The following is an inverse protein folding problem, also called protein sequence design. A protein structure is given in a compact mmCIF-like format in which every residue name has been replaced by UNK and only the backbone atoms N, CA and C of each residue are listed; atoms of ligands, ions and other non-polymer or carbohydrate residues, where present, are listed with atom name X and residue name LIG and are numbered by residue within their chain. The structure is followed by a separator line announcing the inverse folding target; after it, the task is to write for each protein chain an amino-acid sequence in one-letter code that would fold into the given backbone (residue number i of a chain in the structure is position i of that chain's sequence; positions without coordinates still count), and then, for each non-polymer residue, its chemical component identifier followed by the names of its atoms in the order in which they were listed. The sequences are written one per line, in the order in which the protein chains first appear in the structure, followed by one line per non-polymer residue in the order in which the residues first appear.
data_IF_060454998437
#
_entry.id   IF_060454998437
#
_cell.length_a   1.000
_cell.length_b   1.000
_cell.length_c   1.000
_cell.angle_alpha   90.00
_cell.angle_beta   90.00
_cell.angle_gamma   90.00
#
_symmetry.space_group_name_H-M   'P 1'
#
loop_
_entity.id
_entity.type
_entity.pdbx_description
1 polymer ?
#
# COMPACT_ATOMS: atom_id res chain seq x y z
N UNK A 1 -15.53 -7.09 -0.16
CA UNK A 1 -14.24 -6.91 0.23
C UNK A 1 -14.11 -8.14 -0.68
N UNK A 2 -12.40 -7.75 -1.64
CA UNK A 2 -12.05 -8.80 -2.62
C UNK A 2 -10.68 -9.37 -1.92
N UNK A 3 -10.81 -9.48 -0.61
CA UNK A 3 -10.03 -10.65 -0.07
C UNK A 3 -10.23 -11.93 -0.24
N UNK A 4 -9.40 -13.12 0.13
CA UNK A 4 -9.69 -14.37 -0.42
C UNK A 4 -10.04 -14.87 1.55
N UNK A 5 -10.09 -15.97 1.81
CA UNK A 5 -10.46 -16.33 3.17
C UNK A 5 -9.66 -16.48 4.13
N UNK A 6 -8.62 -16.41 3.93
CA UNK A 6 -7.30 -16.52 4.86
C UNK A 6 -7.44 -15.54 5.43
N UNK A 7 -7.27 -13.75 4.28
CA UNK A 7 -7.28 -12.73 5.08
C UNK A 7 -8.53 -12.23 5.67
N UNK A 8 -9.80 -13.03 5.37
CA UNK A 8 -10.63 -12.66 6.13
C UNK A 8 -10.86 -13.03 7.62
N UNK A 9 -10.14 -14.02 7.29
CA UNK A 9 -10.20 -15.05 9.15
C UNK A 9 -8.96 -14.09 9.82
N UNK A 10 -8.22 -13.68 8.96
CA UNK A 10 -7.25 -12.54 9.81
C UNK A 10 -7.72 -11.30 9.99
N UNK A 11 -8.43 -10.84 9.43
CA UNK A 11 -9.38 -9.58 10.07
C UNK A 11 -10.12 -10.24 11.05
N UNK A 12 -11.31 -10.59 10.83
CA UNK A 12 -11.77 -11.80 12.18
C UNK A 12 -10.85 -11.56 13.29
N UNK A 13 -10.06 -12.03 13.50
CA UNK A 13 -9.25 -12.48 14.58
C UNK A 13 -8.95 -10.93 14.91
N UNK A 14 -8.22 -9.77 13.99
CA UNK A 14 -8.23 -8.72 14.87
C UNK A 14 -9.23 -8.06 15.53
N UNK A 15 -10.25 -7.68 14.23
CA UNK A 15 -11.63 -7.55 14.87
C UNK A 15 -12.13 -7.79 16.40
N UNK A 16 -12.04 -9.07 16.53
CA UNK A 16 -12.29 -9.44 17.94
C UNK A 16 -11.23 -9.33 19.23
N UNK A 17 -10.66 -9.11 19.18
CA UNK A 17 -9.01 -8.60 19.74
C UNK A 17 -9.14 -7.01 19.55
N UNK A 18 -10.32 -6.41 19.03
CA UNK A 18 -10.07 -5.03 19.07
C UNK A 18 -8.72 -4.08 18.65
N UNK A 19 -8.13 -4.78 17.28
CA UNK A 19 -7.01 -4.15 17.16
C UNK A 19 -7.29 -2.49 16.39
N UNK A 20 -6.58 -1.63 16.74
CA UNK A 20 -6.70 -0.50 16.38
C UNK A 20 -5.16 -0.05 15.86
N UNK A 21 -5.79 1.48 14.54
CA UNK A 21 -4.72 1.62 13.80
C UNK A 21 -3.49 2.15 14.95
N UNK A 22 -3.81 2.72 15.71
CA UNK A 22 -2.68 2.85 17.20
C UNK A 22 -1.93 1.78 17.55
N UNK A 23 -2.46 0.63 17.78
CA UNK A 23 -1.68 -0.79 18.01
C UNK A 23 -0.69 -1.09 16.66
N UNK A 24 -1.47 -0.97 15.59
CA UNK A 24 -0.74 -1.24 14.48
C UNK A 24 0.83 -0.27 14.39
N UNK A 25 0.34 0.75 14.54
CA UNK A 25 1.69 2.12 14.51
C UNK A 25 2.67 1.97 15.69
N UNK A 26 2.24 1.17 16.87
CA UNK A 26 2.80 0.80 18.45
C UNK A 26 4.00 -0.12 17.92
N UNK A 27 2.81 -1.51 17.32
CA UNK A 27 4.12 -2.56 16.79
C UNK A 27 5.49 -2.04 16.03
N UNK A 28 4.76 -1.42 14.81
CA UNK A 28 5.66 -1.05 13.79
C UNK A 28 6.59 -0.17 14.30
N UNK A 29 6.93 0.66 15.46
CA UNK A 29 7.79 1.83 16.20
C UNK A 29 8.58 0.71 17.08
N UNK A 30 8.30 -1.21 17.30
CA UNK A 30 8.75 -1.66 17.90
C UNK A 30 9.33 -2.60 17.25
N UNK A 31 9.32 -2.41 16.24
CA UNK A 31 9.69 -3.58 14.87
C UNK A 31 10.67 -2.48 14.67
N UNK A 32 10.58 -1.36 14.20
CA UNK A 32 12.10 -0.41 14.02
C UNK A 32 12.96 -0.44 15.02
N UNK A 33 13.19 -0.27 16.45
CA UNK A 33 13.72 -0.27 17.45
C UNK A 33 14.39 -1.96 17.11
N UNK A 34 14.21 -2.77 16.95
CA UNK A 34 14.91 -3.64 16.18
C UNK A 34 15.92 -4.00 15.08
N UNK A 35 15.35 -3.53 13.98
CA UNK A 35 15.58 -3.68 13.02
C UNK A 35 15.38 -2.22 12.18
N UNK A 36 16.29 -1.82 11.45
CA UNK A 36 16.03 -0.95 10.43
C UNK A 36 16.21 -1.63 8.86
N UNK A 37 14.43 -1.79 9.15
CA UNK A 37 14.09 -2.03 7.34
C UNK A 37 12.80 -1.30 6.79
N UNK A 38 12.84 -1.20 5.50
CA UNK A 38 11.38 -0.51 5.12
C UNK A 38 10.33 -1.41 5.31
N UNK A 39 9.29 -0.22 5.50
CA UNK A 39 8.01 -0.72 5.62
C UNK A 39 6.69 0.23 4.81
N UNK A 40 6.25 -0.58 4.24
CA UNK A 40 5.21 0.01 3.44
C UNK A 40 3.88 -0.37 3.91
N UNK A 41 3.20 0.69 4.78
CA UNK A 41 1.96 0.69 5.62
C UNK A 41 0.56 -0.07 4.55
N UNK A 42 0.06 -1.07 4.44
CA UNK A 42 -1.12 -1.05 3.41
C UNK A 42 -2.22 -0.99 4.20
N UNK A 43 -3.07 -0.39 3.57
CA UNK A 43 -4.52 0.21 4.21
C UNK A 43 -5.66 -0.12 2.95
N UNK A 44 -6.51 0.68 3.75
CA UNK A 44 -8.22 1.25 2.77
C UNK A 44 -7.95 2.92 3.36
N UNK A 45 -8.30 3.25 2.46
CA UNK A 45 -8.61 4.78 2.67
C UNK A 45 -9.43 5.46 3.89
N UNK A 46 -10.79 4.61 4.32
CA UNK A 46 -11.44 5.19 5.31
C UNK A 46 -10.92 5.69 6.54
N UNK A 47 -10.08 4.46 6.96
CA UNK A 47 -8.98 4.65 8.45
C UNK A 47 -8.41 6.10 8.43
N UNK A 48 -8.01 6.02 7.12
CA UNK A 48 -6.72 7.08 6.63
C UNK A 48 -7.51 8.44 6.87
N UNK A 49 -8.57 8.31 6.29
CA UNK A 49 -9.58 9.92 5.39
C UNK A 49 -10.03 10.27 7.13
N UNK A 50 -10.48 9.29 7.79
CA UNK A 50 -11.19 9.31 9.59
C UNK A 50 -10.19 10.34 10.39
N UNK A 51 -8.44 9.75 10.26
CA UNK A 51 -7.18 10.39 10.96
C UNK A 51 -6.81 11.46 10.51
N UNK A 52 -6.98 11.64 8.99
CA UNK A 52 -6.98 13.03 8.27
C UNK A 52 -5.42 12.97 8.20
N UNK A 53 -4.73 14.73 8.82
CA UNK A 53 -3.49 15.06 8.44
C UNK A 53 -2.75 14.28 10.12
N UNK A 54 -3.56 13.91 10.64
CA UNK A 54 -3.02 12.96 12.33
C UNK A 54 -2.43 11.59 11.82
N UNK A 55 -3.10 11.43 10.46
CA UNK A 55 -2.61 9.89 10.02
C UNK A 55 -0.84 10.00 9.89
N UNK A 56 -0.56 10.90 9.20
CA UNK A 56 0.40 11.11 8.87
C UNK A 56 1.43 11.90 9.49
N UNK A 57 1.54 12.28 10.64
CA UNK A 57 2.34 11.99 11.90
C UNK A 57 2.91 11.24 12.64
N UNK A 58 1.15 10.52 12.92
CA UNK A 58 1.48 9.10 13.61
C UNK A 58 1.69 8.36 12.62
N UNK A 59 2.11 7.69 11.35
CA UNK A 59 2.66 7.17 10.43
C UNK A 59 4.57 7.33 10.78
N UNK A 60 4.54 8.44 10.35
CA UNK A 60 6.20 9.34 10.59
C UNK A 60 6.43 8.88 11.66
N UNK A 61 5.56 8.84 13.10
CA UNK A 61 6.26 8.64 14.63
C UNK A 61 6.57 7.36 13.92
N UNK A 62 5.66 6.58 13.93
CA UNK A 62 6.32 4.57 13.83
C UNK A 62 7.16 4.37 12.64
N UNK A 63 7.60 5.41 12.06
CA UNK A 63 8.78 4.92 11.24
C UNK A 63 8.38 3.91 9.33
N UNK A 64 7.15 4.66 9.22
CA UNK A 64 6.64 4.00 8.13
C UNK A 64 7.40 4.83 7.27
N UNK A 65 7.78 4.33 6.16
CA UNK A 65 8.61 4.75 4.61
C UNK A 65 8.10 4.36 3.85
N UNK A 66 6.62 3.99 3.39
CA UNK A 66 5.81 4.34 2.67
C UNK A 66 4.14 3.56 2.99
N UNK A 67 3.89 4.34 2.16
CA UNK A 67 2.05 4.08 2.23
C UNK A 67 1.51 3.08 0.89
N UNK A 68 0.87 2.04 0.89
CA UNK A 68 0.26 1.65 -0.33
C UNK A 68 -1.73 1.99 0.10
N UNK A 69 -2.30 2.50 -0.47
CA UNK A 69 -4.14 2.82 -0.03
C UNK A 69 -4.18 1.77 -1.02
N UNK A 70 -5.57 0.64 -1.35
CA UNK A 70 -6.03 -0.09 -2.24
C UNK A 70 -6.79 0.52 -2.95
N UNK A 71 -8.22 1.58 -2.27
CA UNK A 71 -9.01 2.03 -2.91
C UNK A 71 -8.77 3.39 -3.12
N UNK A 72 -7.99 3.93 -3.23
CA UNK A 72 -7.40 5.43 -3.39
C UNK A 72 -6.86 5.79 -4.93
N UNK A 73 -7.44 5.77 -5.98
CA UNK A 73 -6.90 6.09 -7.64
C UNK A 73 -5.78 7.58 -7.41
N UNK A 74 -4.87 7.66 -8.02
CA UNK A 74 -3.76 9.20 -7.96
C UNK A 74 -4.94 10.79 -8.26
N UNK A 75 -5.87 10.60 -8.74
CA UNK A 75 -6.91 11.47 -9.27
C UNK A 75 -7.92 11.79 -7.74
N UNK A 76 -7.50 10.86 -6.67
CA UNK A 76 -8.46 11.37 -5.10
C UNK A 76 -7.42 11.60 -4.22
N UNK A 77 -6.25 11.32 -4.47
CA UNK A 77 -4.79 10.87 -3.76
C UNK A 77 -4.69 12.44 -3.06
N UNK A 78 -4.76 13.50 -3.90
CA UNK A 78 -4.21 14.90 -3.24
C UNK A 78 -4.16 15.35 -1.59
N UNK A 79 -5.08 15.04 -0.72
CA UNK A 79 -5.11 15.14 -0.09
C UNK A 79 -3.89 14.54 0.97
N UNK A 80 -4.33 13.06 1.18
CA UNK A 80 -3.38 11.91 1.45
C UNK A 80 -1.79 12.69 1.05
N UNK A 81 -1.45 12.59 0.05
CA UNK A 81 -0.38 13.12 -0.77
C UNK A 81 0.45 14.55 0.02
N UNK A 82 -0.20 15.10 -0.08
CA UNK A 82 0.06 16.68 0.77
C UNK A 82 0.41 16.13 2.21
N UNK A 83 -0.56 15.46 2.99
CA UNK A 83 -0.24 14.74 4.41
C UNK A 83 1.36 14.46 4.33
N UNK A 84 1.10 13.25 3.69
CA UNK A 84 2.33 12.13 3.72
C UNK A 84 3.66 12.74 3.13
N UNK A 85 3.75 13.68 2.00
CA UNK A 85 4.86 14.54 1.45
C UNK A 85 5.83 15.05 2.08
N UNK A 86 5.21 16.05 3.06
CA UNK A 86 6.05 16.76 4.30
C UNK A 86 6.71 15.69 5.29
N UNK A 87 6.10 14.31 5.69
CA UNK A 87 6.81 13.34 6.21
C UNK A 87 7.88 12.50 5.70
N UNK A 88 8.15 12.72 3.69
CA UNK A 88 8.98 11.78 3.61
C UNK A 88 8.48 10.30 3.13
N UNK A 89 7.08 9.72 3.40
CA UNK A 89 6.41 8.94 3.39
C UNK A 89 6.19 8.89 1.88
N UNK A 90 6.62 7.73 1.13
CA UNK A 90 6.46 7.26 -0.01
C UNK A 90 4.75 7.12 -0.57
N UNK A 91 4.19 7.60 -1.29
CA UNK A 91 3.08 6.56 -1.88
C UNK A 91 3.25 6.04 -2.80
N UNK A 92 2.45 4.72 -3.37
CA UNK A 92 2.44 3.31 -3.43
C UNK A 92 1.28 3.13 -4.18
N UNK A 93 1.68 3.33 -5.83
CA UNK A 93 0.22 2.65 -6.47
C UNK A 93 -0.01 1.38 -6.95
N UNK A 94 -0.67 0.86 -7.26
CA UNK A 94 -0.81 0.11 -7.97
C UNK A 94 -1.57 -0.35 -9.33
N UNK A 95 -0.91 -1.03 -9.72
CA UNK A 95 -0.82 -1.68 -11.05
C UNK A 95 -1.14 -2.97 -11.28
N UNK A 96 -2.15 -3.32 -12.10
CA UNK A 96 -2.64 -4.92 -12.14
C UNK A 96 -2.55 -4.84 -14.19
N UNK A 97 -2.45 -6.38 -14.23
CA UNK A 97 -2.38 -6.98 -15.75
C UNK A 97 -3.80 -6.00 -16.52
N UNK A 98 -5.24 -5.82 -16.02
CA UNK A 98 -6.04 -5.03 -16.78
C UNK A 98 -6.10 -3.42 -17.08
N UNK A 99 -4.87 -2.66 -16.29
CA UNK A 99 -4.55 -1.49 -16.34
C UNK A 99 -3.85 -1.09 -17.77
N UNK A 100 -4.80 -0.28 -18.44
CA UNK A 100 -4.19 0.11 -19.82
C UNK A 100 -3.16 0.88 -19.46
N UNK A 101 -2.55 0.88 -20.84
CA UNK A 101 -1.55 1.57 -20.91
C UNK A 101 -1.66 2.99 -20.50
N UNK A 102 -2.28 3.72 -21.19
CA UNK A 102 -2.45 5.19 -20.84
C UNK A 102 -2.73 5.73 -19.35
N UNK A 103 -3.97 4.61 -18.80
CA UNK A 103 -3.84 4.53 -17.35
C UNK A 103 -2.44 4.55 -16.42
N UNK A 104 -2.04 3.53 -16.64
CA UNK A 104 -0.38 3.03 -16.42
C UNK A 104 0.23 3.96 -16.44
N UNK A 105 0.55 5.08 -17.33
CA UNK A 105 1.30 6.26 -17.57
C UNK A 105 0.67 7.36 -16.31
N UNK A 106 -0.55 7.57 -16.22
CA UNK A 106 -1.08 8.36 -15.30
C UNK A 106 -0.68 8.28 -13.66
N UNK A 107 -0.86 6.90 -13.54
CA UNK A 107 -0.26 6.33 -12.52
C UNK A 107 1.03 6.54 -12.35
N UNK A 108 1.96 6.52 -12.93
CA UNK A 108 3.07 6.18 -13.12
C UNK A 108 3.63 7.43 -12.68
N UNK A 109 2.94 8.83 -13.36
CA UNK A 109 3.01 10.49 -13.43
C UNK A 109 3.22 10.38 -12.38
N UNK A 110 2.18 10.25 -10.51
CA UNK A 110 2.04 10.23 -9.68
C UNK A 110 2.10 9.41 -8.74
N UNK A 111 3.51 8.25 -9.03
CA UNK A 111 4.35 7.50 -8.14
C UNK A 111 5.48 8.06 -7.56
N UNK A 112 5.98 7.95 -6.42
CA UNK A 112 7.51 8.14 -5.90
C UNK A 112 7.35 6.96 -5.28
N UNK A 113 8.84 6.62 -5.60
CA UNK A 113 9.09 5.22 -5.11
C UNK A 113 9.29 4.09 -5.95
N UNK A 114 8.08 3.45 -5.50
CA UNK A 114 7.76 1.95 -6.15
C UNK A 114 6.23 2.10 -6.58
N UNK A 115 5.99 1.53 -7.80
CA UNK A 115 4.60 0.55 -8.01
C UNK A 115 4.61 -0.53 -7.57
N UNK A 116 3.30 -1.65 -7.06
CA UNK A 116 2.75 -2.27 -6.60
C UNK A 116 2.23 -3.14 -7.76
N UNK A 117 2.54 -4.06 -8.62
CA UNK A 117 2.40 -4.73 -9.74
C UNK A 117 1.02 -6.17 -9.04
N UNK A 118 0.24 -6.35 -9.30
CA UNK A 118 -0.68 -7.33 -8.61
C UNK A 118 -0.66 -7.87 -9.83
N UNK A 119 -0.15 -9.08 -10.10
CA UNK A 119 0.20 -10.41 -11.03
C UNK A 119 -0.43 -10.97 -10.98
N UNK A 120 -1.62 -11.19 -10.48
CA UNK A 120 -3.28 -12.27 -10.43
C UNK A 120 -4.53 -11.44 -10.27
N UNK A 121 -5.01 -11.54 -11.56
CA UNK A 121 -6.42 -11.03 -10.87
C UNK A 121 -7.18 -12.22 -10.19
N UNK A 122 -7.97 -11.53 -9.12
CA UNK A 122 -9.00 -12.21 -8.27
C UNK A 122 -8.58 -12.37 -7.10
N UNK A 123 -9.03 -13.31 -5.74
CA UNK A 123 -9.27 -13.39 -4.22
C UNK A 123 -7.89 -13.03 -4.08
N UNK A 124 -7.28 -12.48 -2.89
CA UNK A 124 -6.11 -12.74 -2.40
C UNK A 124 -6.02 -14.11 -1.54
N UNK A 125 -4.70 -15.09 -1.46
CA UNK A 125 -4.68 -16.09 -1.28
C UNK A 125 -3.66 -17.26 -1.90
N UNK A 126 -3.52 -17.87 -0.45
CA UNK A 126 -2.44 -19.16 -0.86
C UNK A 126 -2.67 -20.07 -2.21
N UNK A 127 -1.67 -20.15 -3.17
CA UNK A 127 -1.71 -20.75 -4.87
C UNK A 127 -0.77 -21.94 -4.53
N UNK A 128 -1.37 -22.59 -5.28
CA UNK A 128 0.08 -23.82 -5.39
C UNK A 128 0.83 -23.60 -7.23
N UNK A 129 0.46 -22.54 -7.41
CA UNK A 129 1.28 -22.71 -9.06
C UNK A 129 1.08 -21.01 -9.08
N UNK A 130 2.01 -20.26 -9.48
CA UNK A 130 1.58 -18.81 -10.38
C UNK A 130 1.38 -19.50 -11.67
N UNK A 131 0.45 -18.62 -12.61
CA UNK A 131 0.16 -18.17 -13.58
C UNK A 131 1.42 -18.43 -14.52
N UNK A 132 1.30 -19.22 -15.82
CA UNK A 132 2.32 -19.16 -16.86
C UNK A 132 2.94 -18.05 -17.24
N UNK A 133 2.04 -16.76 -17.21
CA UNK A 133 1.77 -15.59 -18.07
C UNK A 133 1.99 -14.33 -17.26
N UNK A 134 3.08 -14.20 -16.21
CA UNK A 134 3.81 -13.35 -15.76
C UNK A 134 4.74 -12.53 -16.78
N UNK A 135 3.81 -12.39 -17.87
CA UNK A 135 4.56 -10.42 -18.94
C UNK A 135 5.09 -9.47 -18.17
N UNK A 136 6.01 -9.60 -17.27
CA UNK A 136 7.02 -8.44 -16.42
C UNK A 136 7.21 -7.54 -17.95
N UNK A 137 6.48 -6.63 -18.52
CA UNK A 137 6.92 -5.68 -19.69
C UNK A 137 8.45 -5.07 -18.99
N UNK A 138 9.34 -5.11 -19.56
CA UNK A 138 10.74 -4.41 -18.92
C UNK A 138 10.69 -3.01 -18.72
N UNK A 139 9.62 -2.40 -18.90
CA UNK A 139 9.05 -0.74 -18.70
C UNK A 139 8.67 -1.09 -17.75
N UNK A 140 8.04 -2.15 -17.02
CA UNK A 140 7.81 -1.35 -15.53
C UNK A 140 9.29 -1.58 -14.42
N UNK A 141 10.05 -1.91 -14.77
CA UNK A 141 11.21 -2.31 -13.81
C UNK A 141 12.52 -0.87 -13.98
N UNK A 142 12.16 -0.32 -14.90
CA UNK A 142 12.80 1.36 -15.46
C UNK A 142 11.61 2.43 -14.92
N UNK A 143 11.58 2.53 -13.58
CA UNK A 143 10.74 3.82 -12.61
C UNK A 143 11.39 4.27 -12.13
N UNK A 144 12.86 3.83 -11.80
CA UNK A 144 14.02 4.72 -11.37
C UNK A 144 15.25 5.61 -11.93
N UNK A 145 14.95 6.00 -13.04
CA UNK A 145 15.91 6.23 -13.70
C UNK A 145 14.90 8.00 -14.31
N UNK A 146 14.87 8.83 -13.38
CA UNK A 146 14.94 10.78 -13.59
C UNK A 146 15.57 11.39 -12.50
#
# INVERSE_FOLDING_TARGET
MADGKVIQRSYERALKNKISMKDAFNFIKRLKSFKDIPIIFFTYYNPVFILGEKFSEDASNAGIDGILVVDLPPEESYELTRYIKSKNIYQIYLLAPTTGRERMKQILSHANGFVYYVSVTGVTGARQSLPETIILSEKVIKCGEV
#
